data_IF_177201462531
#
_entry.id   IF_177201462531
#
_cell.length_a   1.000
_cell.length_b   1.000
_cell.length_c   1.000
_cell.angle_alpha   90.00
_cell.angle_beta   90.00
_cell.angle_gamma   90.00
#
_symmetry.space_group_name_H-M   'P 1'
#
loop_
_entity.id
_entity.type
_entity.pdbx_description
1 polymer ?
#
# COMPACT_ATOMS: atom_id res chain seq x y z
N UNK A 1 70.16 53.80 -1.80
CA UNK A 1 68.59 53.89 -2.11
C UNK A 1 68.38 52.04 -1.91
N UNK A 2 68.04 51.54 -0.94
CA UNK A 2 67.67 50.41 -0.94
C UNK A 2 66.34 49.97 -0.76
N UNK A 3 66.14 49.46 -1.05
CA UNK A 3 64.42 48.97 -1.16
C UNK A 3 64.41 47.33 -0.88
N UNK A 4 64.07 46.71 0.08
CA UNK A 4 64.13 45.44 1.08
C UNK A 4 62.58 45.37 -0.03
N UNK A 5 62.62 43.79 -0.38
CA UNK A 5 61.41 43.20 -0.91
C UNK A 5 60.89 42.63 0.12
N UNK A 6 59.81 43.10 0.39
CA UNK A 6 59.08 42.12 1.14
C UNK A 6 58.24 40.65 0.73
N UNK A 7 57.82 39.87 1.67
CA UNK A 7 57.38 39.00 1.07
C UNK A 7 56.72 38.53 0.37
N UNK A 8 55.93 38.28 -0.43
CA UNK A 8 54.11 37.90 -0.88
C UNK A 8 53.96 36.79 0.13
N UNK A 9 52.89 37.00 0.43
CA UNK A 9 51.98 36.49 0.77
C UNK A 9 50.63 36.18 0.08
N UNK A 10 50.98 35.74 -0.84
CA UNK A 10 49.35 35.15 -1.79
C UNK A 10 49.21 34.15 -1.42
N UNK A 11 48.89 33.48 0.18
CA UNK A 11 48.10 32.48 0.26
C UNK A 11 46.56 32.66 0.21
N UNK A 12 46.07 32.29 -1.78
CA UNK A 12 45.06 32.28 -1.66
C UNK A 12 43.99 31.12 -1.57
N UNK A 13 42.74 31.32 -0.51
CA UNK A 13 42.03 30.60 0.30
C UNK A 13 41.31 29.45 -1.32
N UNK A 14 41.71 28.28 -0.80
CA UNK A 14 41.68 27.00 -1.70
C UNK A 14 40.16 27.00 -1.95
N UNK A 15 39.91 27.23 -3.44
CA UNK A 15 38.64 26.82 -3.79
C UNK A 15 38.12 25.69 -4.01
N UNK A 16 38.39 24.75 -3.54
CA UNK A 16 37.76 23.08 -3.54
C UNK A 16 36.31 22.93 -1.56
N UNK A 17 35.57 23.94 -1.95
CA UNK A 17 34.78 23.30 -0.76
C UNK A 17 33.72 22.62 -1.36
N UNK A 18 33.56 22.03 -0.45
CA UNK A 18 32.56 20.20 -0.67
C UNK A 18 31.41 20.98 0.69
N UNK A 19 30.22 21.11 -0.11
CA UNK A 19 29.09 21.35 0.85
C UNK A 19 28.58 20.10 0.52
N UNK A 20 28.13 19.33 1.80
CA UNK A 20 27.17 18.18 2.10
C UNK A 20 26.11 18.77 2.69
N UNK A 21 25.19 18.49 2.11
CA UNK A 21 23.28 18.47 3.35
C UNK A 21 22.77 17.22 3.41
N UNK A 22 22.89 16.99 4.63
CA UNK A 22 21.55 15.63 5.06
C UNK A 22 19.79 15.77 4.83
N UNK A 23 19.52 15.16 4.33
CA UNK A 23 18.24 15.26 3.75
C UNK A 23 17.09 14.40 5.06
N UNK A 24 16.01 14.86 5.46
CA UNK A 24 15.52 14.16 6.80
C UNK A 24 13.78 14.27 5.65
N UNK A 25 13.16 12.88 5.01
CA UNK A 25 12.39 12.92 4.70
C UNK A 25 10.79 11.42 5.23
N UNK A 26 10.19 12.72 5.92
CA UNK A 26 9.10 11.64 6.61
C UNK A 26 8.44 11.14 5.76
N UNK A 27 8.19 9.75 5.55
CA UNK A 27 7.24 8.83 4.66
C UNK A 27 6.21 8.20 5.53
N UNK A 28 4.92 8.45 5.26
CA UNK A 28 3.76 7.54 5.78
C UNK A 28 3.55 6.59 4.73
N UNK A 29 3.88 5.29 5.25
CA UNK A 29 3.54 3.54 4.19
C UNK A 29 2.17 3.11 5.04
N UNK A 30 1.84 3.90 5.97
CA UNK A 30 0.79 2.73 6.09
C UNK A 30 -0.23 3.74 6.95
N UNK A 31 -1.74 3.93 6.79
CA UNK A 31 -2.85 4.56 7.12
C UNK A 31 -3.09 3.93 8.36
N UNK A 32 -4.38 4.63 9.32
CA UNK A 32 -5.20 3.86 10.31
C UNK A 32 -6.51 2.98 9.31
N UNK A 33 -6.75 1.95 9.78
CA UNK A 33 -8.03 1.37 9.17
C UNK A 33 -8.38 1.01 10.23
N UNK A 34 -9.53 0.28 10.36
CA UNK A 34 -10.40 -1.20 10.92
C UNK A 34 -9.76 -2.36 10.54
N UNK A 35 -9.81 -2.98 11.34
CA UNK A 35 -8.66 -4.37 11.03
C UNK A 35 -9.11 -5.52 11.78
N UNK A 36 -8.28 -6.60 11.34
CA UNK A 36 -8.35 -7.81 12.83
C UNK A 36 -7.32 -8.53 12.77
N UNK A 37 -7.35 -8.53 13.83
CA UNK A 37 -6.28 -9.52 14.43
C UNK A 37 -6.97 -11.10 14.71
N UNK A 38 -5.67 -12.12 14.33
CA UNK A 38 -6.26 -13.49 14.49
C UNK A 38 -5.32 -13.76 15.58
N UNK A 39 -6.29 -14.04 16.74
CA UNK A 39 -5.95 -14.64 18.23
C UNK A 39 -6.19 -15.76 18.45
N UNK A 40 -5.29 -16.82 19.53
CA UNK A 40 -5.81 -18.56 19.43
C UNK A 40 -6.63 -18.32 20.79
N UNK A 41 -7.83 -18.22 21.07
CA UNK A 41 -8.28 -18.81 22.27
C UNK A 41 -8.46 -20.51 22.90
N UNK A 42 -8.20 -20.66 24.21
CA UNK A 42 -7.99 -21.98 24.80
C UNK A 42 -9.59 -22.26 25.01
N UNK A 43 -10.07 -22.62 24.61
CA UNK A 43 -11.18 -23.36 25.50
C UNK A 43 -11.53 -24.55 25.78
N UNK A 44 -11.83 -24.60 26.57
CA UNK A 44 -12.48 -25.98 27.46
C UNK A 44 -13.63 -26.45 27.34
N UNK A 45 -13.14 -27.43 26.54
CA UNK A 45 -15.22 -28.40 25.96
C UNK A 45 -15.24 -28.91 27.33
N UNK A 46 -16.65 -29.42 27.44
CA UNK A 46 -17.57 -29.83 28.92
C UNK A 46 -16.53 -30.74 29.22
N UNK A 47 -15.25 -32.01 28.16
CA UNK A 47 -15.19 -32.82 28.96
C UNK A 47 -13.50 -32.44 29.41
N UNK A 48 -13.79 -31.03 29.24
CA UNK A 48 -12.10 -30.69 29.89
C UNK A 48 -11.10 -30.56 29.74
N UNK A 49 -11.32 -30.97 28.39
CA UNK A 49 -10.14 -31.35 27.27
C UNK A 49 -10.34 -29.49 26.87
N UNK A 50 -8.64 -28.92 26.48
CA UNK A 50 -8.44 -27.81 25.54
C UNK A 50 -8.73 -27.88 24.10
N UNK A 51 -9.02 -27.48 23.67
CA UNK A 51 -9.51 -27.40 22.02
C UNK A 51 -8.86 -25.57 22.22
N UNK A 52 -7.70 -25.31 21.26
CA UNK A 52 -7.24 -24.34 20.39
C UNK A 52 -8.13 -23.91 19.15
N UNK A 53 -9.24 -22.92 19.07
CA UNK A 53 -9.78 -21.86 18.25
C UNK A 53 -8.94 -21.05 17.68
N UNK A 54 -8.39 -20.90 16.79
CA UNK A 54 -7.67 -19.93 16.15
C UNK A 54 -9.32 -18.75 15.52
N UNK A 55 -9.64 -17.66 16.67
CA UNK A 55 -10.21 -16.58 15.85
C UNK A 55 -9.88 -14.84 15.81
N UNK A 56 -10.71 -14.14 15.67
CA UNK A 56 -9.92 -12.83 15.53
C UNK A 56 -10.45 -11.82 16.68
N UNK A 57 -9.79 -10.83 16.74
CA UNK A 57 -9.69 -9.50 17.78
C UNK A 57 -10.25 -8.48 16.44
N UNK A 58 -11.27 -7.39 16.93
CA UNK A 58 -11.57 -6.19 16.13
C UNK A 58 -10.53 -5.15 16.70
N UNK A 59 -9.87 -4.87 15.72
CA UNK A 59 -8.72 -3.92 16.16
C UNK A 59 -8.96 -2.82 15.01
N UNK A 60 -7.70 -1.56 15.17
CA UNK A 60 -6.84 -0.93 14.39
C UNK A 60 -5.90 -0.77 14.21
N UNK A 61 -5.88 -0.41 12.67
CA UNK A 61 -3.62 -0.79 12.23
C UNK A 61 -3.15 1.13 12.71
N UNK A 62 -1.95 0.90 13.68
CA UNK A 62 -1.24 2.10 13.95
C UNK A 62 -1.17 2.64 12.65
N UNK A 63 -0.92 3.65 12.18
CA UNK A 63 -0.29 4.25 11.19
C UNK A 63 1.31 4.43 11.07
N UNK A 64 1.68 4.03 10.16
CA UNK A 64 3.17 3.88 10.06
C UNK A 64 4.08 4.94 9.29
N UNK A 65 4.57 5.97 9.96
CA UNK A 65 5.58 6.78 9.40
C UNK A 65 7.14 6.69 9.90
N UNK A 66 8.00 6.86 8.96
CA UNK A 66 9.38 6.34 8.85
C UNK A 66 10.21 7.94 8.41
N UNK A 67 11.13 7.75 8.96
CA UNK A 67 12.11 9.05 8.01
C UNK A 67 12.90 8.02 6.99
N UNK A 68 13.19 8.30 6.27
CA UNK A 68 13.87 8.67 4.98
C UNK A 68 15.45 9.90 5.03
N UNK A 69 16.10 8.73 4.99
CA UNK A 69 17.60 9.54 4.90
C UNK A 69 18.62 9.63 3.87
N UNK A 70 19.07 10.94 3.09
CA UNK A 70 19.76 10.68 2.08
C UNK A 70 20.57 11.83 2.32
N UNK A 71 21.88 11.91 2.01
CA UNK A 71 22.75 13.20 1.52
C UNK A 71 23.40 13.13 0.40
N UNK A 72 23.01 14.56 0.23
CA UNK A 72 23.79 14.93 -0.91
C UNK A 72 25.20 16.18 -0.96
N UNK A 73 25.82 15.92 -1.82
CA UNK A 73 27.64 16.78 -1.58
C UNK A 73 27.47 17.46 -2.75
N UNK A 74 27.62 18.30 -2.65
CA UNK A 74 28.74 19.38 -4.33
C UNK A 74 29.05 20.29 -4.27
N UNK A 75 30.75 19.82 -5.04
CA UNK A 75 31.93 20.59 -4.73
C UNK A 75 31.76 21.95 -5.96
N UNK A 76 32.19 22.92 -5.15
CA UNK A 76 32.10 24.02 -6.43
C UNK A 76 33.62 24.19 -7.40
N UNK A 77 33.03 23.78 -8.45
CA UNK A 77 34.20 23.85 -9.68
C UNK A 77 35.22 25.21 -9.56
N UNK A 78 34.72 26.34 -8.70
CA UNK A 78 35.84 27.88 -8.73
C UNK A 78 34.89 28.37 -9.41
N UNK A 79 34.39 28.08 -11.08
CA UNK A 79 33.23 29.04 -11.79
C UNK A 79 31.98 29.54 -11.34
N UNK A 80 31.74 29.03 -10.36
CA UNK A 80 30.51 29.10 -9.38
C UNK A 80 29.55 27.91 -10.25
N UNK A 81 29.90 26.96 -10.91
CA UNK A 81 29.21 25.88 -11.26
C UNK A 81 29.24 24.66 -9.54
N UNK A 82 27.93 24.09 -9.22
CA UNK A 82 28.17 22.87 -8.35
C UNK A 82 28.38 21.40 -8.79
N UNK A 83 28.95 20.50 -9.07
CA UNK A 83 28.93 19.41 -9.37
C UNK A 83 28.69 18.42 -8.26
N UNK A 84 27.67 17.10 -8.73
CA UNK A 84 27.25 16.48 -7.29
C UNK A 84 28.52 15.39 -7.30
N UNK A 85 28.99 15.37 -6.14
CA UNK A 85 30.90 14.12 -5.64
C UNK A 85 30.02 13.34 -4.54
N UNK A 86 30.31 12.32 -4.27
CA UNK A 86 30.59 11.53 -3.50
C UNK A 86 30.57 11.94 -1.71
N UNK A 87 29.97 11.56 -0.98
CA UNK A 87 30.24 12.55 0.48
C UNK A 87 31.74 12.13 1.03
N UNK A 88 32.02 12.96 1.31
CA UNK A 88 33.35 12.82 2.48
C UNK A 88 33.30 12.21 3.47
N UNK A 89 34.70 11.04 3.40
CA UNK A 89 34.39 9.85 4.40
C UNK A 89 34.18 10.32 5.73
N UNK A 90 34.97 11.91 6.11
CA UNK A 90 34.91 12.44 7.54
C UNK A 90 33.62 12.99 7.68
N UNK A 91 32.59 13.52 7.05
CA UNK A 91 31.54 14.10 6.53
C UNK A 91 30.61 12.78 6.83
N UNK A 92 30.69 11.24 6.38
CA UNK A 92 29.68 10.63 6.61
C UNK A 92 29.79 10.15 7.55
N UNK A 93 31.03 10.02 8.50
CA UNK A 93 31.24 9.21 9.72
C UNK A 93 30.58 10.35 10.80
N UNK A 94 30.88 11.87 10.81
CA UNK A 94 30.04 12.73 11.47
C UNK A 94 28.15 12.36 11.09
N UNK A 95 28.14 12.71 9.86
CA UNK A 95 26.59 11.83 9.51
C UNK A 95 25.73 10.95 10.46
N UNK A 96 26.52 9.68 10.43
CA UNK A 96 26.25 8.89 11.36
C UNK A 96 26.14 9.01 12.58
N UNK A 97 26.94 9.38 13.32
CA UNK A 97 27.12 10.07 15.33
C UNK A 97 26.22 10.98 14.81
N UNK A 98 25.75 12.12 14.12
CA UNK A 98 24.48 12.81 14.21
C UNK A 98 23.07 12.09 14.20
N UNK A 99 23.15 11.14 13.14
CA UNK A 99 22.00 10.59 12.99
C UNK A 99 21.61 9.69 14.23
N UNK A 100 22.82 9.35 14.48
CA UNK A 100 22.65 8.08 15.54
C UNK A 100 21.91 8.65 16.94
N UNK A 101 22.45 9.82 17.39
CA UNK A 101 22.37 10.99 18.44
C UNK A 101 20.74 11.46 18.22
N UNK A 102 20.59 11.69 17.27
CA UNK A 102 18.81 12.30 16.67
C UNK A 102 18.17 11.42 16.73
N UNK A 103 18.19 10.02 15.97
CA UNK A 103 17.48 8.67 16.71
C UNK A 103 17.52 7.94 18.08
N UNK A 104 18.35 8.53 19.04
CA UNK A 104 17.79 8.18 20.36
C UNK A 104 17.16 9.27 20.92
N UNK A 105 16.75 10.13 20.24
CA UNK A 105 16.16 11.36 20.81
C UNK A 105 14.67 10.85 20.43
N UNK A 106 14.97 10.62 19.31
CA UNK A 106 13.42 10.30 18.65
C UNK A 106 12.46 9.15 19.10
N UNK A 107 13.43 8.71 19.64
CA UNK A 107 13.09 6.82 20.18
C UNK A 107 12.22 6.49 18.88
N UNK A 108 11.84 5.07 19.10
CA UNK A 108 10.64 4.45 18.69
C UNK A 108 9.62 5.54 18.56
N UNK A 109 9.03 6.06 17.35
CA UNK A 109 8.48 7.25 17.07
C UNK A 109 7.22 5.77 16.88
N UNK A 110 7.09 5.27 17.54
CA UNK A 110 5.66 4.10 17.94
C UNK A 110 4.67 4.13 18.90
N UNK A 111 3.85 4.70 18.47
CA UNK A 111 2.66 4.35 18.90
C UNK A 111 1.94 5.61 18.98
N UNK A 112 0.31 6.31 18.22
CA UNK A 112 -0.08 6.87 18.50
C UNK A 112 -0.46 6.65 19.91
N UNK A 113 -0.90 7.52 21.02
CA UNK A 113 -0.92 6.66 21.95
C UNK A 113 -2.27 6.22 22.57
N UNK A 114 -2.11 5.38 23.41
CA UNK A 114 -3.23 4.01 23.59
C UNK A 114 -4.68 5.32 24.22
N UNK A 115 -5.65 5.06 22.77
CA UNK A 115 -6.75 6.38 23.13
C UNK A 115 -6.60 7.54 22.40
N UNK A 116 -5.65 8.05 21.36
CA UNK A 116 -5.77 8.62 20.19
C UNK A 116 -6.36 7.57 19.07
N UNK A 117 -6.10 6.30 19.19
CA UNK A 117 -6.96 5.73 17.77
C UNK A 117 -8.52 5.42 17.71
N UNK A 118 -8.80 5.43 16.45
CA UNK A 118 -10.31 5.70 16.46
C UNK A 118 -10.85 3.63 17.08
N UNK A 119 -12.28 4.21 17.04
CA UNK A 119 -12.82 2.91 17.54
C UNK A 119 -13.35 2.25 16.37
N UNK A 120 -13.58 1.11 15.80
CA UNK A 120 -13.97 -0.22 15.00
C UNK A 120 -15.15 0.66 14.20
N UNK A 121 -15.78 1.14 14.92
CA UNK A 121 -17.09 1.60 14.18
C UNK A 121 -17.59 3.34 14.15
N UNK A 122 -16.04 4.02 14.35
CA UNK A 122 -15.93 5.02 14.08
C UNK A 122 -16.07 5.35 12.03
N UNK A 123 -16.40 6.65 11.86
CA UNK A 123 -16.36 6.95 9.90
C UNK A 123 -15.16 7.09 9.77
N UNK A 124 -15.43 7.09 8.57
CA UNK A 124 -13.87 6.91 8.07
C UNK A 124 -12.97 8.37 7.87
N UNK A 125 -13.67 10.04 8.60
CA UNK A 125 -12.54 10.85 8.83
C UNK A 125 -12.30 10.46 9.85
N UNK A 126 -12.41 9.58 10.94
CA UNK A 126 -12.07 9.77 12.41
C UNK A 126 -10.23 9.30 11.94
N UNK A 127 -10.32 8.07 11.47
CA UNK A 127 -9.52 7.30 10.66
C UNK A 127 -8.60 8.19 10.06
N UNK A 128 -8.68 9.15 8.82
CA UNK A 128 -8.15 9.83 8.23
C UNK A 128 -7.38 11.00 9.17
N UNK A 129 -8.08 11.23 9.81
CA UNK A 129 -7.72 12.14 10.99
C UNK A 129 -6.50 11.79 12.03
N UNK A 130 -6.26 10.26 12.30
CA UNK A 130 -5.63 9.58 13.05
C UNK A 130 -4.34 9.94 12.44
N UNK A 131 -4.42 9.31 11.08
CA UNK A 131 -3.48 8.67 9.80
C UNK A 131 -2.64 10.70 9.85
N UNK A 132 -3.32 11.84 9.47
CA UNK A 132 -2.88 12.97 9.57
C UNK A 132 -1.74 13.39 10.52
N UNK A 133 -2.69 13.41 11.85
CA UNK A 133 -2.04 13.40 13.08
C UNK A 133 -0.92 12.54 13.10
N UNK A 134 -1.22 11.73 12.97
CA UNK A 134 0.48 10.58 13.10
C UNK A 134 1.68 11.76 12.02
N UNK A 135 1.40 11.55 10.94
CA UNK A 135 2.24 12.28 10.05
C UNK A 135 2.25 13.52 11.00
N UNK A 136 1.74 14.12 11.47
CA UNK A 136 2.16 15.72 11.89
C UNK A 136 3.15 15.71 13.24
N UNK A 137 2.80 14.85 13.96
CA UNK A 137 2.94 14.64 15.21
C UNK A 137 4.93 13.58 14.67
N UNK A 138 5.06 13.14 13.85
CA UNK A 138 6.02 12.28 13.39
C UNK A 138 7.01 13.57 12.88
N UNK A 139 6.42 14.38 12.23
CA UNK A 139 7.25 15.56 11.59
C UNK A 139 7.72 16.54 12.64
N UNK A 140 6.85 17.21 13.99
CA UNK A 140 7.05 17.50 14.73
C UNK A 140 8.06 17.39 15.56
N UNK A 141 8.16 15.71 16.08
CA UNK A 141 9.18 15.39 16.57
C UNK A 141 10.85 15.19 15.98
N UNK A 142 10.61 15.04 14.85
CA UNK A 142 11.59 15.42 13.92
C UNK A 142 12.89 16.32 13.98
N UNK A 143 11.53 17.06 13.57
CA UNK A 143 11.88 18.91 13.88
C UNK A 143 12.71 19.41 14.91
N UNK A 144 12.04 18.74 16.38
CA UNK A 144 12.65 19.10 17.08
C UNK A 144 14.44 18.68 17.52
N UNK A 145 14.33 17.05 17.38
CA UNK A 145 14.96 16.67 17.95
C UNK A 145 16.39 16.41 16.65
N UNK A 146 15.70 16.58 15.27
CA UNK A 146 16.63 17.50 14.50
C UNK A 146 17.74 18.45 15.13
N UNK A 147 16.68 19.30 14.67
CA UNK A 147 17.32 20.69 15.30
C UNK A 147 18.28 21.06 16.64
N UNK A 148 17.61 19.88 18.01
CA UNK A 148 18.26 20.54 19.12
C UNK A 148 19.73 19.32 18.83
N UNK A 149 19.77 18.07 18.14
CA UNK A 149 20.79 17.30 18.05
C UNK A 149 21.73 17.99 17.15
N UNK A 150 21.36 19.33 16.34
CA UNK A 150 22.15 19.47 15.47
C UNK A 150 22.96 21.26 15.84
N UNK A 151 22.11 21.74 17.12
CA UNK A 151 22.52 22.81 17.89
C UNK A 151 23.96 22.59 18.56
N UNK A 152 23.70 21.12 19.30
CA UNK A 152 24.32 20.57 20.25
C UNK A 152 25.70 20.14 20.09
N UNK A 153 25.70 20.55 18.45
CA UNK A 153 27.34 19.63 18.30
C UNK A 153 27.60 18.30 18.29
N UNK A 154 29.07 18.23 17.81
CA UNK A 154 29.96 17.10 18.07
C UNK A 154 30.86 17.50 19.22
N UNK A 155 30.54 17.33 20.54
CA UNK A 155 31.43 18.10 21.56
C UNK A 155 31.88 19.21 21.41
N UNK A 156 30.95 20.31 20.98
CA UNK A 156 31.58 21.65 21.41
C UNK A 156 32.08 22.31 19.23
N UNK A 157 31.76 20.89 18.71
CA UNK A 157 32.21 21.52 17.03
C UNK A 157 30.66 21.40 16.45
N UNK A 158 30.97 22.58 15.34
CA UNK A 158 29.76 22.50 14.57
C UNK A 158 29.85 21.21 13.47
N UNK A 159 29.04 20.81 12.96
CA UNK A 159 28.83 19.66 11.88
C UNK A 159 29.31 20.30 10.57
N UNK A 160 30.01 18.99 9.99
CA UNK A 160 30.81 19.54 8.50
C UNK A 160 29.86 19.18 7.84
N UNK A 161 28.53 19.19 8.05
CA UNK A 161 27.08 19.48 6.95
C UNK A 161 26.23 20.75 6.90
N UNK A 162 25.47 20.97 6.67
CA UNK A 162 23.75 21.48 6.60
C UNK A 162 23.04 20.09 7.05
N UNK A 163 21.76 20.90 7.50
CA UNK A 163 20.53 19.37 7.26
C UNK A 163 19.33 20.47 6.73
N UNK A 164 18.45 19.14 5.79
CA UNK A 164 17.07 19.99 5.39
C UNK A 164 15.95 18.77 5.86
N UNK A 165 14.94 19.36 6.21
CA UNK A 165 14.20 18.69 6.52
C UNK A 165 13.16 18.93 5.73
N UNK A 166 12.45 17.81 4.87
CA UNK A 166 11.21 17.99 4.26
C UNK A 166 10.11 17.93 5.08
N UNK A 167 8.51 18.48 4.94
CA UNK A 167 7.52 18.43 5.82
C UNK A 167 6.99 16.96 4.96
N UNK A 168 7.09 16.58 3.91
CA UNK A 168 6.27 15.54 3.07
C UNK A 168 7.57 15.39 1.70
N UNK A 169 7.19 14.28 1.19
CA UNK A 169 7.63 13.78 0.38
C UNK A 169 7.70 13.90 -1.37
N UNK A 170 6.48 14.86 -1.22
CA UNK A 170 6.01 15.82 -2.35
C UNK A 170 7.13 16.47 -2.70
N UNK A 171 7.15 17.47 -1.56
CA UNK A 171 8.41 18.29 -1.94
C UNK A 171 9.68 17.98 -1.80
N UNK A 172 9.85 17.08 -1.51
CA UNK A 172 11.64 15.93 -1.62
C UNK A 172 11.60 16.02 -3.25
N UNK A 173 10.33 15.14 -3.61
CA UNK A 173 10.41 14.98 -4.84
C UNK A 173 10.48 15.94 -5.95
N UNK A 174 9.82 17.21 -5.98
CA UNK A 174 9.81 18.39 -6.51
C UNK A 174 11.03 18.75 -6.38
N UNK A 175 11.83 18.68 -5.34
CA UNK A 175 13.62 18.67 -5.12
C UNK A 175 14.67 18.29 -5.53
N UNK A 176 13.76 17.33 -6.84
CA UNK A 176 14.79 16.53 -7.73
C UNK A 176 15.25 15.42 -6.63
N UNK A 177 14.34 14.82 -5.41
CA UNK A 177 14.24 13.99 -4.43
C UNK A 177 14.61 12.15 -5.54
N UNK A 178 14.94 11.01 -4.93
CA UNK A 178 14.89 10.34 -5.42
C UNK A 178 14.12 9.32 -4.19
N UNK A 179 13.44 8.60 -4.39
CA UNK A 179 13.21 7.41 -3.17
C UNK A 179 13.05 5.79 -3.59
N UNK A 180 13.87 5.08 -3.22
CA UNK A 180 14.81 3.83 -3.70
C UNK A 180 13.87 2.58 -3.34
N UNK A 181 13.47 2.35 -4.62
CA UNK A 181 12.94 0.98 -4.04
C UNK A 181 11.48 0.83 -3.43
N UNK A 182 10.24 -0.31 -3.26
CA UNK A 182 9.19 -0.22 -2.72
C UNK A 182 9.11 0.25 -1.71
N UNK A 183 9.69 0.12 -0.75
CA UNK A 183 9.56 0.37 0.74
C UNK A 183 9.88 1.61 1.18
N UNK A 184 10.28 2.28 0.11
CA UNK A 184 10.34 3.99 0.32
C UNK A 184 9.55 4.84 -0.03
N UNK A 185 8.35 4.04 -1.00
CA UNK A 185 6.88 4.55 -1.72
C UNK A 185 6.34 5.22 -0.59
N UNK A 186 6.13 6.40 -0.56
CA UNK A 186 4.79 6.57 0.33
C UNK A 186 3.40 6.40 -0.29
N UNK A 187 2.71 6.44 0.98
CA UNK A 187 1.12 5.75 0.43
C UNK A 187 0.73 7.18 0.10
N UNK A 188 0.23 6.95 -1.39
CA UNK A 188 -1.13 8.00 -1.78
C UNK A 188 -2.34 8.20 -1.00
N UNK A 189 -2.40 9.48 -0.83
CA UNK A 189 -3.68 9.73 -0.39
C UNK A 189 -4.72 9.11 -1.12
N UNK A 190 -4.86 8.82 -2.35
CA UNK A 190 -6.14 8.25 -2.77
C UNK A 190 -5.96 7.08 -2.68
N UNK A 191 -5.37 5.93 -3.10
CA UNK A 191 -4.72 4.79 -2.58
C UNK A 191 -5.45 4.31 -1.23
N UNK A 192 -5.17 5.31 -0.39
CA UNK A 192 -5.49 5.31 1.18
C UNK A 192 -6.72 5.01 1.09
N UNK A 193 -7.51 6.46 0.90
CA UNK A 193 -8.66 6.56 0.90
C UNK A 193 -9.71 5.43 0.24
N UNK A 194 -9.42 4.82 -1.13
CA UNK A 194 -10.20 3.72 -1.13
C UNK A 194 -9.38 2.76 -0.43
N UNK A 195 -8.99 2.00 0.19
CA UNK A 195 -8.46 1.33 0.95
C UNK A 195 -9.22 1.66 2.40
N UNK A 196 -9.41 2.60 3.03
CA UNK A 196 -10.39 3.06 4.29
C UNK A 196 -11.62 2.47 4.08
N UNK A 197 -12.04 2.87 2.81
CA UNK A 197 -13.43 2.78 2.47
C UNK A 197 -13.54 1.52 2.52
N UNK A 198 -13.05 0.45 1.98
CA UNK A 198 -13.37 -0.62 2.02
C UNK A 198 -12.83 -1.24 3.25
N UNK A 199 -12.14 -0.96 3.91
CA UNK A 199 -11.84 -1.70 5.34
C UNK A 199 -13.26 -0.72 6.23
N UNK A 200 -13.85 0.11 6.30
CA UNK A 200 -14.93 0.61 6.75
C UNK A 200 -16.16 -0.25 6.73
N UNK A 201 -16.35 -0.51 5.58
CA UNK A 201 -17.25 -1.04 4.60
C UNK A 201 -17.65 -2.26 4.82
N UNK A 202 -16.18 -3.06 4.96
CA UNK A 202 -15.81 -4.30 5.68
C UNK A 202 -16.13 -4.75 7.04
N UNK A 203 -15.66 -3.68 7.77
CA UNK A 203 -16.17 -3.69 9.45
C UNK A 203 -17.91 -4.27 9.54
N UNK A 204 -18.54 -2.64 8.77
CA UNK A 204 -20.14 -3.16 9.04
C UNK A 204 -20.45 -4.24 8.58
N UNK A 205 -19.68 -5.01 7.81
CA UNK A 205 -20.11 -6.04 6.87
C UNK A 205 -20.13 -7.46 7.93
N UNK A 206 -18.77 -7.36 8.45
CA UNK A 206 -18.79 -8.51 9.14
C UNK A 206 -19.66 -7.99 10.82
N UNK A 207 -19.79 -6.73 11.18
CA UNK A 207 -21.02 -6.71 12.08
C UNK A 207 -22.28 -6.94 11.72
N UNK A 208 -22.72 -6.73 10.70
CA UNK A 208 -23.85 -7.15 10.17
C UNK A 208 -23.89 -8.81 10.15
N UNK A 209 -22.78 -9.46 9.83
CA UNK A 209 -22.82 -10.82 9.39
C UNK A 209 -23.10 -11.49 11.20
N UNK A 210 -22.16 -11.02 12.06
CA UNK A 210 -21.97 -11.43 13.40
C UNK A 210 -23.50 -11.17 14.08
N UNK A 211 -24.72 -10.26 13.88
CA UNK A 211 -26.01 -10.10 14.32
C UNK A 211 -27.06 -10.87 13.86
N UNK A 212 -27.07 -11.61 12.73
CA UNK A 212 -27.56 -12.34 11.90
C UNK A 212 -28.03 -13.36 12.74
N UNK A 213 -29.14 -13.92 12.70
CA UNK A 213 -29.86 -15.98 13.87
C UNK A 213 -28.62 -16.75 13.54
N UNK A 214 -28.53 -17.12 14.60
CA UNK A 214 -27.78 -18.64 14.09
C UNK A 214 -28.41 -19.84 13.50
N UNK A 215 -29.53 -19.61 13.24
CA UNK A 215 -29.97 -20.22 11.89
C UNK A 215 -30.06 -19.88 10.66
N UNK A 216 -28.76 -19.38 10.12
CA UNK A 216 -28.74 -18.54 9.40
C UNK A 216 -27.40 -19.16 8.56
N UNK A 217 -26.89 -19.64 7.38
CA UNK A 217 -26.10 -19.77 6.89
C UNK A 217 -24.99 -18.51 6.63
N UNK A 218 -23.92 -18.22 7.20
CA UNK A 218 -23.29 -16.66 7.54
C UNK A 218 -21.72 -17.32 6.33
N UNK A 219 -21.69 -16.46 5.18
CA UNK A 219 -21.09 -16.17 4.24
C UNK A 219 -19.95 -15.30 4.27
N UNK A 220 -18.82 -14.92 4.75
CA UNK A 220 -18.01 -14.44 4.41
C UNK A 220 -16.74 -14.40 3.12
N UNK A 221 -17.29 -13.39 2.22
CA UNK A 221 -16.01 -13.66 0.85
C UNK A 221 -15.41 -12.07 0.98
N UNK A 222 -14.24 -12.38 -0.33
CA UNK A 222 -13.53 -11.61 -0.57
C UNK A 222 -13.17 -11.10 -1.73
N UNK A 223 -12.64 -10.36 -2.42
CA UNK A 223 -12.18 -10.64 -3.73
C UNK A 223 -10.90 -9.26 -3.87
N UNK A 224 -9.69 -10.19 -4.82
CA UNK A 224 -9.08 -9.56 -4.22
C UNK A 224 -8.06 -9.65 -5.80
N UNK A 225 -7.30 -8.63 -6.45
CA UNK A 225 -6.58 -8.90 -8.16
C UNK A 225 -5.37 -9.58 -7.73
N UNK A 226 -5.22 -10.72 -8.74
CA UNK A 226 -4.03 -11.19 -8.03
C UNK A 226 -2.41 -11.25 -9.26
N UNK A 227 -3.22 -10.99 -10.65
CA UNK A 227 -2.04 -10.10 -11.36
C UNK A 227 -3.15 -8.58 -11.95
N UNK A 228 -1.98 -7.45 -11.97
CA UNK A 228 -2.26 -6.12 -11.90
C UNK A 228 -2.54 -6.10 -13.46
N UNK A 229 -3.14 -5.07 -14.17
CA UNK A 229 -2.86 -4.93 -15.38
C UNK A 229 -1.72 -4.89 -16.04
N UNK A 230 -1.46 -5.45 -16.76
CA UNK A 230 -0.53 -5.90 -17.82
C UNK A 230 -0.24 -5.89 -19.69
N UNK A 231 1.02 -5.32 -19.60
CA UNK A 231 1.19 -5.20 -21.23
C UNK A 231 2.14 -6.65 -21.43
N UNK A 232 1.41 -7.03 -22.61
CA UNK A 232 2.20 -8.54 -23.23
C UNK A 232 2.46 -8.47 -24.58
N UNK A 233 3.49 -8.91 -24.83
CA UNK A 233 4.05 -9.09 -26.34
C UNK A 233 3.07 -9.89 -26.94
N UNK A 234 2.47 -10.06 -28.06
CA UNK A 234 1.99 -11.38 -28.25
C UNK A 234 2.99 -11.85 -30.07
N UNK A 235 3.56 -13.23 -29.82
CA UNK A 235 4.07 -13.65 -31.21
C UNK A 235 3.03 -13.17 -32.05
N UNK A 236 3.59 -13.48 -33.27
CA UNK A 236 2.96 -13.08 -34.76
C UNK A 236 2.65 -14.63 -35.66
N UNK A 237 1.47 -14.60 -36.63
CA UNK A 237 1.48 -15.51 -36.88
C UNK A 237 2.83 -15.83 -38.09
N UNK A 238 3.83 -16.43 -38.58
CA UNK A 238 4.53 -16.67 -39.11
C UNK A 238 4.15 -16.26 -40.56
N UNK A 239 4.74 -14.94 -41.09
CA UNK A 239 4.71 -14.38 -42.78
C UNK A 239 4.17 -13.31 -42.83
N UNK A 240 3.96 -12.57 -41.77
CA UNK A 240 3.20 -10.99 -41.66
C UNK A 240 4.86 -10.09 -41.68
N UNK A 241 5.37 -9.60 -42.80
CA UNK A 241 7.23 -9.61 -42.63
C UNK A 241 6.50 -7.36 -42.82
N UNK A 242 5.28 -6.88 -41.52
CA UNK A 242 4.92 -6.06 -41.71
C UNK A 242 5.62 -5.08 -40.20
N UNK A 243 7.11 -5.00 -40.45
CA UNK A 243 8.40 -4.76 -39.01
C UNK A 243 7.38 -3.56 -38.20
N UNK A 244 6.76 -3.11 -38.07
CA UNK A 244 6.57 -1.84 -37.65
C UNK A 244 4.53 -1.53 -37.15
N UNK A 245 4.38 -2.53 -36.17
CA UNK A 245 2.94 -2.25 -35.62
C UNK A 245 2.55 -2.56 -33.82
N UNK A 246 1.81 -1.56 -33.31
CA UNK A 246 1.15 -1.89 -32.18
C UNK A 246 0.98 -3.07 -31.91
N UNK A 247 0.70 -3.92 -32.85
CA UNK A 247 -1.11 -4.38 -32.83
C UNK A 247 0.04 -6.12 -32.40
N UNK A 248 1.19 -5.95 -32.07
CA UNK A 248 2.42 -7.13 -31.58
C UNK A 248 2.18 -6.99 -30.12
N UNK A 249 1.69 -5.88 -29.32
CA UNK A 249 1.62 -5.70 -27.98
C UNK A 249 0.05 -5.62 -27.08
N UNK A 250 -0.51 -6.27 -26.06
CA UNK A 250 -1.56 -5.89 -25.63
C UNK A 250 -1.68 -5.77 -24.29
N UNK A 251 -2.74 -4.61 -23.97
CA UNK A 251 -2.97 -4.60 -22.75
C UNK A 251 -4.07 -5.92 -22.04
N UNK A 252 -3.51 -6.56 -20.84
CA UNK A 252 -4.58 -7.76 -20.11
C UNK A 252 -4.90 -6.84 -18.93
N UNK A 253 -6.43 -7.21 -18.64
CA UNK A 253 -6.51 -6.52 -18.00
C UNK A 253 -6.11 -7.39 -16.67
N UNK A 254 -6.36 -6.88 -15.07
CA UNK A 254 -6.48 -7.38 -13.90
C UNK A 254 -7.12 -8.71 -13.71
N UNK A 255 -6.29 -10.00 -12.88
CA UNK A 255 -6.50 -11.27 -13.09
C UNK A 255 -7.48 -11.25 -11.49
N UNK A 256 -8.55 -11.55 -11.51
CA UNK A 256 -9.39 -11.65 -10.34
C UNK A 256 -9.77 -13.13 -9.63
N UNK A 257 -9.83 -12.49 -8.24
CA UNK A 257 -9.19 -14.13 -7.53
C UNK A 257 -10.86 -13.78 -5.96
N UNK A 258 -11.66 -15.03 -6.45
CA UNK A 258 -12.93 -15.18 -5.15
C UNK A 258 -12.16 -16.02 -4.44
N UNK A 259 -12.70 -15.13 -3.12
CA UNK A 259 -12.46 -16.56 -2.09
C UNK A 259 -13.52 -16.84 -0.84
N UNK A 260 -14.46 -17.07 -0.35
CA UNK A 260 -15.48 -17.58 0.47
C UNK A 260 -15.06 -18.35 1.61
N UNK A 261 -16.01 -18.45 2.83
CA UNK A 261 -15.85 -18.77 4.30
C UNK A 261 -17.14 -18.86 4.89
N UNK A 262 -17.44 -20.10 5.21
CA UNK A 262 -18.62 -20.09 6.07
C UNK A 262 -18.55 -19.66 7.07
N UNK A 263 -19.06 -19.28 8.00
CA UNK A 263 -18.76 -18.38 9.60
C UNK A 263 -18.68 -20.02 10.40
N UNK A 264 -17.80 -20.06 11.98
CA UNK A 264 -17.61 -21.22 12.25
C UNK A 264 -19.36 -21.17 13.75
N UNK A 265 -19.50 -20.34 13.58
CA UNK A 265 -21.49 -20.27 14.49
C UNK A 265 -22.56 -20.38 13.15
N UNK A 266 -22.44 -21.07 12.20
CA UNK A 266 -23.18 -21.00 10.79
C UNK A 266 -23.80 -22.61 11.45
N UNK A 267 -25.07 -22.98 10.97
CA UNK A 267 -25.70 -24.49 10.96
C UNK A 267 -24.67 -25.79 10.97
N UNK A 268 -24.72 -26.42 11.59
CA UNK A 268 -23.78 -27.94 11.56
C UNK A 268 -23.57 -28.40 10.56
N UNK A 269 -24.81 -28.29 9.98
CA UNK A 269 -25.05 -29.14 9.17
C UNK A 269 -24.04 -28.74 7.29
N UNK A 270 -23.81 -27.80 7.37
CA UNK A 270 -22.87 -26.46 6.39
C UNK A 270 -21.94 -27.10 6.26
N UNK A 271 -21.14 -26.92 7.90
CA UNK A 271 -19.70 -27.46 7.94
C UNK A 271 -19.05 -28.28 7.27
N UNK A 272 -20.33 -29.39 7.37
CA UNK A 272 -19.51 -31.12 6.67
C UNK A 272 -20.04 -30.91 5.96
N UNK A 273 -20.69 -30.01 4.70
CA UNK A 273 -21.31 -30.45 3.52
C UNK A 273 -20.36 -29.78 2.61
N UNK A 274 -18.86 -30.30 2.00
CA UNK A 274 -17.94 -29.88 1.06
C UNK A 274 -18.73 -29.39 -0.35
N UNK A 275 -19.81 -29.89 -0.43
CA UNK A 275 -20.56 -29.68 -1.93
C UNK A 275 -21.21 -28.63 -1.70
N UNK A 276 -21.99 -28.12 -0.61
CA UNK A 276 -22.44 -26.87 -0.42
C UNK A 276 -21.30 -25.60 -0.23
N UNK A 277 -20.47 -25.95 0.18
CA UNK A 277 -19.67 -25.33 0.19
C UNK A 277 -19.26 -24.65 -1.24
N UNK A 278 -18.71 -25.28 -1.88
CA UNK A 278 -18.24 -25.53 -3.37
C UNK A 278 -19.46 -24.79 -4.21
N UNK A 279 -20.68 -25.06 -3.90
CA UNK A 279 -22.00 -24.27 -4.36
C UNK A 279 -21.69 -23.13 -4.25
N UNK A 280 -21.90 -22.39 -3.49
CA UNK A 280 -21.68 -21.24 -2.18
C UNK A 280 -20.30 -20.07 -3.50
N UNK A 281 -19.48 -20.81 -3.08
CA UNK A 281 -18.12 -20.48 -3.97
C UNK A 281 -18.59 -20.05 -5.42
N UNK A 282 -19.27 -21.47 -6.03
CA UNK A 282 -19.00 -21.32 -7.70
C UNK A 282 -20.60 -19.69 -7.94
N UNK A 283 -21.52 -19.61 -7.30
CA UNK A 283 -22.47 -18.66 -7.01
C UNK A 283 -21.86 -17.40 -6.61
N UNK A 284 -21.12 -16.84 -6.21
CA UNK A 284 -20.49 -16.03 -5.75
C UNK A 284 -19.60 -15.68 -7.03
N UNK A 285 -18.76 -16.57 -7.50
CA UNK A 285 -17.72 -16.29 -8.63
C UNK A 285 -18.42 -16.09 -9.64
N UNK A 286 -19.88 -16.94 -10.17
CA UNK A 286 -20.34 -16.51 -11.06
C UNK A 286 -21.49 -15.03 -11.25
N UNK A 287 -21.52 -15.02 -9.91
CA UNK A 287 -22.42 -13.58 -9.68
C UNK A 287 -21.72 -12.48 -9.78
N UNK A 288 -20.05 -12.92 -9.27
CA UNK A 288 -18.49 -11.38 -9.98
C UNK A 288 -18.71 -11.78 -11.17
N UNK A 289 -18.95 -12.76 -11.92
CA UNK A 289 -18.59 -12.89 -13.12
C UNK A 289 -19.57 -11.98 -14.34
N UNK A 290 -21.16 -12.31 -13.64
CA UNK A 290 -21.81 -11.81 -14.30
C UNK A 290 -21.96 -9.85 -13.87
N UNK A 291 -21.78 -9.66 -12.65
CA UNK A 291 -22.02 -8.51 -12.63
C UNK A 291 -20.90 -7.05 -12.74
N UNK A 292 -19.69 -7.91 -12.55
CA UNK A 292 -18.59 -6.90 -13.04
C UNK A 292 -17.99 -7.22 -14.65
N UNK A 293 -18.51 -6.06 -14.78
CA UNK A 293 -17.61 -5.43 -16.34
C UNK A 293 -16.31 -4.80 -16.09
N UNK A 294 -15.20 -4.81 -16.12
CA UNK A 294 -13.71 -4.33 -16.20
C UNK A 294 -13.88 -2.95 -17.22
N UNK A 295 -13.14 -2.18 -16.37
CA UNK A 295 -13.73 -0.95 -17.32
C UNK A 295 -12.32 -1.00 -18.60
N UNK A 296 -12.45 -0.23 -19.76
CA UNK A 296 -11.95 0.07 -20.65
C UNK A 296 -10.58 -0.32 -21.04
N UNK A 297 -10.27 -1.01 -21.66
CA UNK A 297 -8.48 -1.01 -21.46
C UNK A 297 -7.79 -0.25 -21.71
N UNK A 298 -6.81 0.05 -20.91
CA UNK A 298 -5.46 1.05 -21.17
C UNK A 298 -5.60 1.66 -22.80
N UNK A 299 -5.77 2.29 -23.53
CA UNK A 299 -5.31 2.68 -24.88
C UNK A 299 -3.41 2.96 -25.16
N UNK A 300 -3.04 1.87 -25.71
CA UNK A 300 -1.68 2.20 -26.39
C UNK A 300 -1.12 2.99 -27.65
N UNK A 301 -0.15 4.09 -26.69
CA UNK A 301 -0.14 4.68 -27.94
C UNK A 301 1.70 4.45 -27.37
N UNK A 302 2.81 5.51 -28.14
CA UNK A 302 3.98 5.77 -28.06
C UNK A 302 3.95 6.52 -26.88
N UNK A 303 2.82 7.21 -26.25
CA UNK A 303 3.19 8.30 -25.20
C UNK A 303 2.51 7.62 -23.78
N UNK A 304 2.19 6.67 -24.00
CA UNK A 304 1.33 5.97 -22.98
C UNK A 304 2.30 5.26 -21.96
N UNK A 305 1.96 6.09 -20.76
CA UNK A 305 2.97 5.77 -19.33
C UNK A 305 2.49 4.62 -18.39
N UNK A 306 3.31 4.05 -17.27
CA UNK A 306 3.58 3.36 -16.83
C UNK A 306 2.13 3.45 -16.02
N UNK A 307 2.16 4.86 -15.51
CA UNK A 307 0.87 5.31 -14.65
C UNK A 307 -0.34 5.31 -15.19
N UNK A 308 -0.66 4.93 -16.40
CA UNK A 308 -2.13 4.73 -17.01
C UNK A 308 -2.65 3.16 -16.45
N UNK A 309 -1.65 2.35 -16.46
CA UNK A 309 -1.31 0.75 -15.97
C UNK A 309 -2.15 1.27 -14.52
N UNK A 310 -1.31 1.60 -13.59
CA UNK A 310 -1.69 1.31 -12.19
C UNK A 310 -2.73 2.10 -11.88
N UNK A 311 -2.86 3.20 -12.43
CA UNK A 311 -4.19 3.80 -12.15
C UNK A 311 -5.61 2.79 -12.66
N UNK A 312 -5.22 3.03 -13.60
CA UNK A 312 -5.83 1.51 -14.22
C UNK A 312 -6.56 0.41 -13.51
N UNK A 313 -5.86 -0.34 -12.71
CA UNK A 313 -5.86 -1.33 -11.90
C UNK A 313 -6.47 -1.12 -10.71
N UNK A 314 -5.83 0.47 -10.29
CA UNK A 314 -6.25 0.78 -8.56
C UNK A 314 -8.13 0.76 -8.76
N UNK A 315 -8.36 1.68 -10.10
CA UNK A 315 -10.08 2.22 -10.47
C UNK A 315 -10.88 0.96 -10.68
N UNK A 316 -10.12 -0.16 -11.19
CA UNK A 316 -11.07 -1.92 -11.44
C UNK A 316 -10.93 -2.28 -9.76
N UNK A 317 -9.70 -2.37 -9.13
CA UNK A 317 -9.91 -3.20 -8.03
C UNK A 317 -11.49 -1.93 -6.92
N UNK A 318 -11.08 -1.07 -6.92
CA UNK A 318 -12.40 0.15 -6.30
C UNK A 318 -13.33 -0.29 -7.00
N UNK A 319 -13.88 -0.28 -7.85
CA UNK A 319 -15.22 -0.97 -9.00
C UNK A 319 -15.11 -2.30 -9.03
N UNK A 320 -14.57 -3.25 -8.74
CA UNK A 320 -14.50 -4.66 -8.08
C UNK A 320 -15.21 -4.83 -6.83
N UNK A 321 -14.92 -3.69 -5.71
CA UNK A 321 -15.49 -3.59 -4.37
C UNK A 321 -16.04 -3.34 -4.54
N UNK A 322 -17.04 -2.26 -4.97
CA UNK A 322 -17.98 -1.77 -4.66
C UNK A 322 -19.10 -2.76 -5.33
N UNK A 323 -18.98 -3.67 -6.39
CA UNK A 323 -19.98 -4.73 -7.32
C UNK A 323 -19.70 -5.55 -6.31
N UNK A 324 -18.73 -6.31 -5.61
CA UNK A 324 -18.64 -7.25 -4.50
C UNK A 324 -19.49 -7.30 -3.31
N UNK A 325 -19.70 -5.77 -2.83
CA UNK A 325 -19.72 -5.59 -1.10
C UNK A 325 -21.52 -4.78 -1.35
N UNK A 326 -21.88 -4.22 -2.07
CA UNK A 326 -23.25 -4.07 -2.39
C UNK A 326 -24.30 -4.99 -3.46
N UNK A 327 -24.11 -5.72 -4.40
CA UNK A 327 -24.26 -6.10 -5.66
C UNK A 327 -24.50 -7.70 -5.36
N UNK A 328 -23.21 -8.02 -5.38
CA UNK A 328 -22.76 -9.51 -5.32
C UNK A 328 -23.38 -10.07 -3.74
N UNK A 329 -23.13 -9.41 -2.55
CA UNK A 329 -23.58 -9.71 -1.51
C UNK A 329 -25.15 -9.72 -1.32
N UNK A 330 -25.67 -8.77 -1.54
CA UNK A 330 -27.31 -8.65 -1.70
C UNK A 330 -27.36 -9.87 -2.57
N UNK A 331 -27.28 -9.72 -3.74
CA UNK A 331 -28.09 -11.15 -4.47
C UNK A 331 -27.35 -12.41 -4.32
N UNK A 332 -26.68 -12.90 -3.34
CA UNK A 332 -26.27 -14.22 -2.96
C UNK A 332 -26.74 -14.41 -1.86
N UNK A 333 -27.55 -13.34 -1.13
CA UNK A 333 -28.15 -13.34 0.11
C UNK A 333 -29.37 -13.71 0.42
N UNK A 334 -30.36 -14.36 0.55
CA UNK A 334 -31.46 -15.38 0.92
C UNK A 334 -31.65 -15.13 2.38
N UNK A 335 -32.98 -13.80 2.30
CA UNK A 335 -33.33 -13.43 3.64
C UNK A 335 -34.84 -13.82 4.14
N UNK A 336 -35.68 -14.14 5.11
CA UNK A 336 -36.45 -14.58 5.65
C UNK A 336 -37.91 -13.87 4.92
N UNK A 337 -38.48 -13.83 3.93
CA UNK A 337 -39.83 -13.36 3.53
C UNK A 337 -39.68 -12.69 2.05
N UNK A 338 -37.78 -13.18 1.56
CA UNK A 338 -37.80 -12.41 0.30
C UNK A 338 -38.34 -13.93 -0.71
N UNK A 339 -39.50 -13.05 -2.12
CA UNK A 339 -39.24 -14.03 -2.97
C UNK A 339 -38.40 -14.82 -3.98
N UNK A 340 -37.74 -15.30 -3.51
CA UNK A 340 -36.81 -15.97 -4.27
C UNK A 340 -37.72 -16.94 -5.49
N UNK A 341 -36.95 -16.60 -6.67
CA UNK A 341 -37.78 -17.79 -7.74
C UNK A 341 -36.76 -18.57 -8.63
N UNK A 342 -36.96 -19.97 -8.74
CA UNK A 342 -35.94 -21.09 -9.18
C UNK A 342 -35.93 -21.03 -10.93
N UNK A 343 -34.79 -21.43 -11.57
CA UNK A 343 -34.51 -20.96 -12.99
C UNK A 343 -35.52 -21.19 -13.53
N UNK A 344 -37.10 -22.00 -13.16
CA UNK A 344 -38.49 -22.23 -13.75
C UNK A 344 -38.93 -20.97 -13.76
N UNK A 345 -38.90 -19.85 -12.45
CA UNK A 345 -40.03 -19.08 -11.94
C UNK A 345 -40.36 -19.46 -11.02
N UNK A 346 -40.77 -20.68 -10.54
CA UNK A 346 -41.13 -21.11 -8.79
C UNK A 346 -40.52 -20.61 -7.73
N UNK A 347 -41.38 -19.74 -7.38
CA UNK A 347 -41.26 -19.25 -5.58
C UNK A 347 -40.27 -20.40 -4.61
N UNK A 348 -39.42 -20.42 -4.46
CA UNK A 348 -38.54 -21.16 -3.51
C UNK A 348 -39.02 -20.55 -1.95
N UNK A 349 -40.21 -21.38 -1.68
CA UNK A 349 -40.88 -21.31 -0.47
C UNK A 349 -40.07 -21.86 0.94
N UNK A 350 -38.94 -22.77 0.37
CA UNK A 350 -37.88 -24.11 1.37
C UNK A 350 -36.91 -23.37 1.79
N UNK A 351 -36.35 -22.09 0.93
CA UNK A 351 -34.79 -21.31 1.10
C UNK A 351 -34.13 -21.20 2.19
N UNK A 352 -33.20 -22.08 2.60
CA UNK A 352 -32.18 -22.09 3.95
C UNK A 352 -31.66 -20.96 3.91
N UNK A 353 -31.93 -19.97 4.82
CA UNK A 353 -31.45 -18.51 5.34
C UNK A 353 -29.73 -18.21 4.91
N UNK A 354 -29.26 -17.27 4.13
CA UNK A 354 -28.26 -17.35 3.85
C UNK A 354 -27.78 -15.46 3.80
N UNK A 355 -27.20 -15.39 4.99
CA UNK A 355 -26.76 -14.20 4.67
C UNK A 355 -24.94 -14.12 3.96
N UNK A 356 -24.81 -13.80 3.26
CA UNK A 356 -23.12 -13.22 2.39
C UNK A 356 -22.92 -11.53 2.86
N UNK A 357 -21.48 -11.50 2.93
CA UNK A 357 -20.78 -9.80 3.58
C UNK A 357 -19.81 -10.12 2.67
N UNK A 358 -19.50 -9.32 2.10
CA UNK A 358 -17.68 -8.67 1.67
C UNK A 358 -16.84 -8.44 2.92
N UNK A 359 -15.35 -8.95 2.73
CA UNK A 359 -14.47 -8.67 3.75
C UNK A 359 -13.40 -7.82 3.09
N UNK A 360 -12.95 -7.08 3.71
CA UNK A 360 -11.23 -6.88 3.05
C UNK A 360 -10.68 -7.91 2.87
N UNK A 361 -9.62 -8.00 1.99
CA UNK A 361 -9.17 -9.08 1.61
C UNK A 361 -7.89 -9.60 3.00
N UNK A 362 -7.43 -8.45 3.50
CA UNK A 362 -6.56 -8.39 4.91
C UNK A 362 -7.16 -8.56 5.53
N UNK A 363 -8.55 -8.80 6.10
CA UNK A 363 -9.64 -8.73 7.06
C UNK A 363 -10.07 -10.38 6.99
N UNK A 364 -9.99 -10.86 6.01
CA UNK A 364 -10.82 -11.67 5.46
C UNK A 364 -9.31 -13.13 5.80
N UNK A 365 -7.60 -12.61 5.43
CA UNK A 365 -7.21 -13.46 5.86
C UNK A 365 -7.02 -13.44 7.95
N UNK A 366 -7.27 -13.01 8.28
CA UNK A 366 -7.45 -12.69 9.75
C UNK A 366 -8.43 -13.25 10.07
N UNK A 367 -9.65 -13.57 9.63
CA UNK A 367 -11.10 -13.90 9.79
C UNK A 367 -10.76 -15.23 9.33
N UNK A 368 -9.94 -15.67 8.48
CA UNK A 368 -9.71 -17.28 8.53
C UNK A 368 -8.62 -17.61 9.30
N UNK A 369 -8.19 -16.95 10.02
CA UNK A 369 -6.62 -17.49 11.17
C UNK A 369 -5.50 -17.03 10.58
N UNK A 370 -5.62 -17.04 9.27
CA UNK A 370 -4.11 -16.59 8.84
C UNK A 370 -3.95 -15.16 9.42
N UNK A 371 -2.62 -14.54 9.41
CA UNK A 371 -1.60 -13.40 9.65
C UNK A 371 -1.92 -12.46 8.38
N UNK A 372 -2.95 -10.70 8.90
CA UNK A 372 -3.10 -9.60 7.37
C UNK A 372 -1.76 -9.97 6.57
N UNK A 373 -1.78 -9.76 5.19
CA UNK A 373 -0.80 -9.21 4.74
C UNK A 373 0.40 -8.15 5.38
N UNK A 374 1.54 -8.42 5.02
CA UNK A 374 2.42 -7.46 5.39
C UNK A 374 2.14 -6.07 4.63
N UNK A 375 1.99 -4.84 5.04
CA UNK A 375 1.82 -3.62 4.08
C UNK A 375 2.97 -3.60 3.34
N UNK A 376 4.05 -3.68 3.13
CA UNK A 376 4.92 -4.00 2.30
C UNK A 376 4.60 -4.53 0.64
N UNK A 377 3.47 -5.77 1.03
CA UNK A 377 3.31 -6.51 0.06
C UNK A 377 3.20 -5.86 -1.03
N UNK A 378 1.47 -5.25 -0.92
CA UNK A 378 1.57 -4.34 -1.97
C UNK A 378 2.35 -3.23 -3.09
N UNK A 379 3.34 -2.34 -1.85
CA UNK A 379 4.33 -1.27 -2.65
C UNK A 379 5.00 -2.40 -3.22
N UNK A 380 5.40 -3.49 -2.98
CA UNK A 380 6.75 -4.64 -3.42
C UNK A 380 5.44 -4.96 -4.80
N UNK A 381 4.62 -5.31 -4.92
CA UNK A 381 3.75 -5.86 -6.33
C UNK A 381 3.44 -4.34 -7.30
N UNK A 382 3.05 -3.61 -6.26
CA UNK A 382 2.99 -2.39 -7.26
C UNK A 382 4.69 -1.69 -8.02
N UNK A 383 5.45 -1.68 -7.51
CA UNK A 383 6.81 -1.48 -8.51
C UNK A 383 7.04 -2.81 -9.10
N UNK A 384 6.76 -3.67 -8.72
CA UNK A 384 7.34 -4.96 -9.97
C UNK A 384 6.40 -4.92 -10.78
N UNK A 385 5.26 -4.33 -10.59
CA UNK A 385 4.18 -3.64 -11.82
C UNK A 385 5.08 -3.11 -12.39
N UNK A 386 5.27 -1.71 -11.96
CA UNK A 386 5.75 -0.58 -13.12
C UNK A 386 6.89 -1.13 -13.53
N UNK A 387 7.90 -1.87 -13.12
CA UNK A 387 8.93 -1.80 -13.80
C UNK A 387 9.02 -2.85 -14.68
N UNK A 388 7.93 -4.04 -14.86
CA UNK A 388 7.78 -4.60 -15.61
C UNK A 388 6.80 -3.78 -17.06
N UNK A 389 6.15 -3.28 -17.00
CA UNK A 389 5.53 -2.40 -17.42
C UNK A 389 6.29 -1.21 -18.43
N UNK A 390 7.18 -0.75 -17.44
CA UNK A 390 8.10 0.31 -17.97
C UNK A 390 8.97 -0.56 -19.28
N UNK A 391 9.43 -1.27 -18.55
CA UNK A 391 10.43 -2.19 -19.68
C UNK A 391 9.89 -2.30 -20.90
N UNK A 392 7.80 -3.11 -20.65
CA UNK A 392 7.72 -3.21 -21.87
C UNK A 392 7.48 -2.20 -22.65
N UNK A 393 6.93 -1.08 -22.26
CA UNK A 393 6.59 0.03 -23.10
C UNK A 393 7.92 0.71 -23.55
N UNK A 394 8.96 0.79 -23.05
CA UNK A 394 10.50 0.99 -24.10
C UNK A 394 10.73 0.58 -25.34
N UNK A 395 10.69 -0.91 -25.15
CA UNK A 395 10.90 -2.37 -26.19
C UNK A 395 9.76 -1.93 -27.28
N UNK A 396 8.76 -1.49 -26.88
CA UNK A 396 7.40 -1.31 -27.61
C UNK A 396 7.93 0.10 -28.49
N UNK A 397 8.82 1.11 -27.64
CA UNK A 397 9.03 2.16 -28.46
C UNK A 397 9.72 2.34 -29.13
N UNK A 398 11.08 1.13 -28.95
CA UNK A 398 11.94 1.08 -29.79
C UNK A 398 12.23 0.10 -30.93
N UNK A 399 10.68 -0.58 -30.78
CA UNK A 399 10.08 -1.57 -31.92
C UNK A 399 9.85 -0.64 -32.82
N UNK A 400 8.50 0.25 -32.64
CA UNK A 400 7.86 1.02 -33.56
C UNK A 400 9.13 2.45 -34.26
N UNK A 401 10.34 2.90 -33.11
CA UNK A 401 11.40 3.84 -33.57
C UNK A 401 12.57 2.37 -35.15
N UNK A 402 12.34 1.64 -34.81
CA UNK A 402 13.60 0.57 -35.55
C UNK A 402 12.98 -0.10 -36.66
N UNK A 403 11.54 0.46 -37.18
CA UNK A 403 10.98 -0.35 -37.89
C UNK A 403 10.94 1.27 -39.09
N UNK A 404 11.97 1.99 -39.40
CA UNK A 404 12.32 2.55 -40.63
C UNK A 404 12.69 2.07 -41.33
#
# INVERSE_FOLDING_TARGET
MSTTDAPSTDDAPSTDYTRTEVIFTPVLLRGCLPSLKPTTVARRNRDGQRSYETTYVRTVTTPRVETRLSARSFRNDGQGHEEEVDVPRETFAAIYRYVRSAREGWGPMIAVPAGALPQWRDPSAAFEHCTAQSQMRHLSLLREHTGRSYTNGDGGRGWPFTYRLYPDVQQYLDDGGVLFGPEDQPLKWEDYTDRLERAVESAKNLDELDTVPEGTVKIAFTTDIVQPTRLKRISRPEGEDDTNSLQTWKVLHPEISVKSRVQDDSPEWIKRDESAQASYDRSISAAIASSYLPLPSVPLTPQTSVLEFLVHTSRNEHLLFHHAAHNVAKEVSFEVGGKYTDEDGEEIVDGLLVKAAWVDPDMFKAFCGEPPRDWRLPAERSWESREAIDEGLETMRKELAGGK
#
